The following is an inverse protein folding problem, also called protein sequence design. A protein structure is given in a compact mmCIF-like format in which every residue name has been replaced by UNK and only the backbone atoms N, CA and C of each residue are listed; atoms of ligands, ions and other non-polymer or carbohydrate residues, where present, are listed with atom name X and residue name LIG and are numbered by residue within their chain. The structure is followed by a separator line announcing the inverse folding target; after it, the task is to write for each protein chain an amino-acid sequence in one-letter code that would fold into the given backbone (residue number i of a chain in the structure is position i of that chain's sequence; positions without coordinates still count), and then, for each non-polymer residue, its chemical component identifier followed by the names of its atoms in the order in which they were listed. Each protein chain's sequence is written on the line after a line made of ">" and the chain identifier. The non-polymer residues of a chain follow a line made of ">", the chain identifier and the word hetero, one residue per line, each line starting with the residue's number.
data_IF_870885805957
#
_entry.id   IF_870885805957
#
_cell.length_a   1.000
_cell.length_b   1.000
_cell.length_c   1.000
_cell.angle_alpha   90.00
_cell.angle_beta   90.00
_cell.angle_gamma   90.00
#
_symmetry.space_group_name_H-M   'P 1'
#
loop_
_entity.id
_entity.type
_entity.pdbx_description
1 polymer ?
#
# COMPACT_ATOMS: atom_id res chain seq x y z
N UNK A 1 -29.65 9.83 -14.71
CA UNK A 1 -28.42 10.83 -13.28
C UNK A 1 -28.15 9.57 -12.64
N UNK A 2 -27.65 8.43 -12.04
CA UNK A 2 -27.38 7.65 -11.31
C UNK A 2 -26.18 8.41 -10.29
N UNK A 3 -26.63 8.81 -9.29
CA UNK A 3 -25.71 8.61 -7.87
C UNK A 3 -24.46 7.75 -7.57
N UNK A 4 -23.76 7.88 -8.73
CA UNK A 4 -22.51 7.08 -7.53
C UNK A 4 -21.84 8.02 -6.53
N UNK A 5 -21.58 8.01 -5.48
CA UNK A 5 -21.34 8.64 -4.15
C UNK A 5 -20.10 7.83 -4.64
N UNK A 6 -18.75 8.49 -4.01
CA UNK A 6 -17.11 8.15 -4.15
C UNK A 6 -17.83 7.35 -2.79
N UNK A 7 -17.14 5.61 -2.96
CA UNK A 7 -17.02 4.98 -2.39
C UNK A 7 -16.26 5.08 -1.26
N UNK A 8 -15.61 6.39 -0.81
CA UNK A 8 -15.08 6.48 0.52
C UNK A 8 -15.65 7.13 1.40
N UNK A 9 -15.99 6.94 3.15
CA UNK A 9 -16.88 7.05 4.02
C UNK A 9 -16.35 8.76 4.10
N UNK A 10 -16.91 9.63 3.77
CA UNK A 10 -16.14 11.01 4.07
C UNK A 10 -14.91 11.34 3.90
N UNK A 11 -14.26 11.89 2.56
CA UNK A 11 -13.24 12.45 2.52
C UNK A 11 -13.47 13.32 0.97
N UNK A 12 -13.19 12.86 -0.11
CA UNK A 12 -13.60 13.18 -1.42
C UNK A 12 -14.94 13.29 -2.14
N UNK A 13 -15.69 14.00 -1.42
CA UNK A 13 -16.82 14.54 -1.64
C UNK A 13 -15.80 16.49 -2.59
N UNK A 14 -15.38 17.20 -1.61
CA UNK A 14 -14.23 17.94 -1.78
C UNK A 14 -12.68 18.11 -2.36
N UNK A 15 -12.77 17.00 -3.24
CA UNK A 15 -11.03 16.89 -3.30
C UNK A 15 -11.21 17.27 -5.04
N UNK A 16 -10.41 18.32 -4.94
CA UNK A 16 -10.19 18.96 -6.21
C UNK A 16 -9.11 18.62 -7.51
N UNK A 17 -9.28 16.90 -7.63
CA UNK A 17 -8.70 16.24 -8.28
C UNK A 17 -9.45 14.60 -8.79
N UNK A 18 -9.65 14.43 -9.95
CA UNK A 18 -10.19 13.41 -10.05
C UNK A 18 -9.23 11.83 -9.74
N UNK A 19 -9.97 11.06 -9.74
CA UNK A 19 -9.28 9.84 -9.34
C UNK A 19 -9.18 9.44 -10.44
N UNK A 20 -8.46 8.53 -11.03
CA UNK A 20 -8.29 7.71 -12.55
C UNK A 20 -7.60 6.26 -12.43
N UNK A 21 -7.11 6.18 -11.22
CA UNK A 21 -6.33 5.11 -10.83
C UNK A 21 -5.77 4.04 -12.00
N UNK A 22 -5.72 2.56 -11.69
CA UNK A 22 -5.28 2.09 -12.48
C UNK A 22 -6.21 0.25 -12.46
N UNK A 23 -6.31 -0.06 -13.49
CA UNK A 23 -6.40 -1.61 -13.33
C UNK A 23 -5.65 -2.59 -12.86
N UNK A 24 -5.75 -3.66 -12.02
CA UNK A 24 -4.71 -4.77 -12.10
C UNK A 24 -5.38 -5.75 -13.32
N UNK A 25 -4.86 -6.53 -14.07
CA UNK A 25 -4.89 -7.91 -15.03
C UNK A 25 -5.46 -8.83 -13.99
N UNK A 26 -6.62 -9.72 -14.78
CA UNK A 26 -7.92 -10.45 -14.44
C UNK A 26 -7.29 -11.59 -13.29
N UNK A 27 -8.17 -12.07 -12.73
CA UNK A 27 -7.77 -12.88 -11.29
C UNK A 27 -7.28 -14.15 -11.91
N UNK A 28 -8.00 -14.39 -12.99
CA UNK A 28 -8.34 -15.75 -14.57
C UNK A 28 -6.56 -15.07 -14.65
N UNK A 29 -6.10 -14.63 -14.88
CA UNK A 29 -4.21 -14.02 -15.66
C UNK A 29 -3.99 -14.29 -14.15
N UNK A 30 -3.99 -13.66 -13.15
CA UNK A 30 -2.98 -14.04 -11.77
C UNK A 30 -2.91 -15.52 -11.12
N UNK A 31 -1.66 -15.74 -11.37
CA UNK A 31 -1.26 -16.68 -10.87
C UNK A 31 -1.43 -16.87 -9.31
N UNK A 32 -2.36 -17.54 -8.92
CA UNK A 32 -2.26 -18.28 -7.54
C UNK A 32 -1.38 -19.26 -6.89
N UNK A 33 -1.26 -19.30 -5.55
CA UNK A 33 -1.14 -20.65 -5.02
C UNK A 33 -1.81 -21.32 -4.10
N UNK A 34 -2.20 -22.37 -3.87
CA UNK A 34 -3.31 -22.80 -2.54
C UNK A 34 -2.53 -22.34 -1.31
N UNK A 35 -3.77 -21.39 -0.84
CA UNK A 35 -2.74 -20.92 0.32
C UNK A 35 -1.68 -22.45 1.03
N UNK A 36 -2.66 -23.68 1.26
CA UNK A 36 -1.71 -25.04 1.94
C UNK A 36 -0.60 -25.36 1.47
N UNK A 37 -0.35 -25.19 -0.34
CA UNK A 37 0.69 -24.99 -0.65
C UNK A 37 1.82 -24.02 -0.55
N UNK A 38 1.49 -23.00 0.01
CA UNK A 38 2.66 -22.16 0.19
C UNK A 38 3.92 -22.02 1.41
N UNK A 39 5.14 -22.31 0.97
CA UNK A 39 6.28 -22.55 2.00
C UNK A 39 5.21 -21.25 3.63
N UNK A 40 6.08 -21.57 4.10
CA UNK A 40 5.88 -20.52 5.56
C UNK A 40 6.97 -19.22 5.54
N UNK A 41 6.55 -18.49 4.61
CA UNK A 41 7.08 -17.39 4.14
C UNK A 41 6.44 -15.82 4.21
N UNK A 42 6.69 -14.92 4.88
CA UNK A 42 6.49 -13.54 5.01
C UNK A 42 7.43 -12.60 3.87
N UNK A 43 6.65 -11.86 2.80
CA UNK A 43 7.37 -11.03 1.96
C UNK A 43 7.04 -9.89 2.47
N UNK A 44 8.74 -9.42 2.88
CA UNK A 44 8.49 -7.94 2.91
C UNK A 44 8.89 -6.66 1.70
N UNK A 45 7.81 -5.79 1.89
CA UNK A 45 7.56 -4.90 1.09
C UNK A 45 8.33 -3.93 1.02
N UNK A 46 9.05 -3.93 0.24
CA UNK A 46 10.84 -3.41 -0.03
C UNK A 46 11.82 -3.64 -1.35
N UNK A 47 12.02 -2.50 -1.90
CA UNK A 47 12.58 -2.86 -3.04
C UNK A 47 14.64 -2.37 -2.72
N UNK A 48 14.55 -1.89 -1.88
CA UNK A 48 15.82 -1.17 -1.28
C UNK A 48 16.43 -1.55 0.31
N UNK A 49 17.64 -1.56 0.36
CA UNK A 49 17.89 -2.16 2.17
C UNK A 49 17.91 -1.13 2.99
N UNK A 50 17.57 0.20 2.25
CA UNK A 50 17.63 1.30 2.86
C UNK A 50 16.50 1.77 3.92
N UNK A 51 15.29 0.78 3.39
CA UNK A 51 13.98 0.27 3.97
C UNK A 51 14.16 -0.05 5.06
N UNK A 52 14.90 -0.87 5.72
CA UNK A 52 15.27 -0.71 7.25
C UNK A 52 16.15 0.19 7.77
N UNK A 53 16.53 1.23 7.79
CA UNK A 53 17.32 1.92 7.91
C UNK A 53 16.64 3.70 8.59
N UNK A 54 17.05 4.29 9.31
CA UNK A 54 16.31 5.72 9.24
C UNK A 54 17.67 6.57 8.36
N UNK A 55 17.28 6.32 6.63
CA UNK A 55 17.53 7.05 5.89
C UNK A 55 16.80 8.02 5.02
N UNK A 56 15.31 8.30 5.26
CA UNK A 56 14.26 9.39 5.01
C UNK A 56 13.42 9.68 6.26
N UNK A 57 12.68 8.19 6.45
CA UNK A 57 11.95 8.58 7.56
C UNK A 57 12.76 6.90 8.34
N UNK A 58 11.90 7.22 10.00
CA UNK A 58 12.24 6.18 10.30
C UNK A 58 11.12 5.13 9.76
N UNK A 59 11.34 3.59 9.98
CA UNK A 59 10.48 2.34 9.29
C UNK A 59 9.59 2.34 10.47
N UNK A 60 8.22 1.91 10.34
CA UNK A 60 7.07 2.05 11.06
C UNK A 60 7.47 0.27 11.98
N UNK A 61 7.66 -0.55 11.17
CA UNK A 61 8.37 -1.68 11.28
C UNK A 61 9.82 -2.18 11.25
N UNK A 62 10.57 -1.87 12.47
CA UNK A 62 12.19 -1.40 12.13
C UNK A 62 12.88 -2.92 12.10
N UNK A 63 13.95 -3.07 11.85
CA UNK A 63 14.91 -4.07 11.55
C UNK A 63 14.73 -5.04 13.07
N UNK A 64 14.81 -4.50 13.88
CA UNK A 64 15.09 -5.40 15.16
C UNK A 64 13.73 -6.05 15.27
N UNK A 65 12.32 -5.55 15.19
CA UNK A 65 10.81 -6.41 14.85
C UNK A 65 10.81 -7.49 14.14
N UNK A 66 11.61 -7.40 12.92
CA UNK A 66 11.97 -8.07 11.42
C UNK A 66 12.35 -9.52 12.33
N UNK A 67 14.10 -9.27 12.60
CA UNK A 67 14.70 -10.11 13.77
C UNK A 67 14.17 -11.04 14.96
N UNK A 68 13.43 -10.15 15.69
CA UNK A 68 12.78 -10.70 16.71
C UNK A 68 11.85 -11.31 16.45
N UNK A 69 10.54 -10.93 15.76
CA UNK A 69 9.39 -11.89 15.22
C UNK A 69 9.86 -13.19 14.21
N UNK A 70 11.14 -12.71 13.40
CA UNK A 70 11.45 -14.33 13.06
C UNK A 70 12.38 -15.52 13.74
N UNK A 71 12.72 -15.30 15.23
CA UNK A 71 13.09 -16.11 16.00
C UNK A 71 11.52 -16.69 17.06
N UNK A 72 10.69 -15.89 17.48
CA UNK A 72 9.44 -15.53 17.68
C UNK A 72 8.58 -16.73 16.94
N UNK A 73 7.92 -16.32 15.54
CA UNK A 73 7.87 -17.02 14.45
C UNK A 73 8.08 -18.78 14.46
N UNK A 74 9.34 -18.15 14.52
CA UNK A 74 10.16 -19.94 13.96
C UNK A 74 10.28 -21.10 15.49
N UNK A 75 9.49 -20.63 16.68
CA UNK A 75 9.30 -21.76 17.99
C UNK A 75 7.56 -22.35 17.53
N UNK A 76 6.84 -21.58 16.55
CA UNK A 76 5.20 -22.11 16.18
C UNK A 76 5.36 -22.83 14.73
N UNK A 77 6.29 -22.38 14.07
CA UNK A 77 6.66 -22.46 12.86
C UNK A 77 8.04 -22.51 12.07
N UNK A 78 8.97 -23.73 12.54
CA UNK A 78 10.15 -24.03 12.51
C UNK A 78 11.22 -23.61 11.02
N UNK A 79 10.33 -23.45 10.15
CA UNK A 79 10.59 -23.33 8.32
C UNK A 79 10.29 -21.98 8.41
N UNK A 80 9.76 -21.09 9.51
CA UNK A 80 9.35 -19.52 8.89
C UNK A 80 11.02 -19.05 8.49
N UNK A 81 10.10 -18.36 7.48
CA UNK A 81 11.22 -17.13 6.76
C UNK A 81 10.68 -15.97 6.80
N UNK A 82 11.19 -14.69 6.47
CA UNK A 82 11.13 -13.68 5.49
C UNK A 82 11.48 -13.62 4.44
N UNK A 83 11.15 -12.96 3.56
CA UNK A 83 11.72 -13.11 1.66
C UNK A 83 11.51 -11.28 1.45
N UNK A 84 12.48 -10.99 0.66
CA UNK A 84 12.31 -9.97 -0.01
C UNK A 84 13.60 -9.58 -1.12
N UNK A 85 13.07 -8.57 -2.17
CA UNK A 85 13.98 -8.46 -3.29
C UNK A 85 14.40 -7.12 -3.01
N UNK A 86 15.47 -6.96 -2.29
CA UNK A 86 16.22 -5.75 -2.35
C UNK A 86 17.34 -5.26 -2.86
N UNK A 87 17.95 -4.63 -3.18
CA UNK A 87 19.12 -4.09 -3.78
C UNK A 87 19.78 -2.69 -3.10
N UNK A 88 20.85 -2.86 -2.96
CA UNK A 88 21.48 -1.32 -2.10
C UNK A 88 22.22 -0.72 -3.20
N UNK A 89 20.96 0.27 -4.18
CA UNK A 89 21.61 1.50 -5.29
C UNK A 89 21.99 2.54 -4.71
N UNK A 90 22.80 2.40 -3.45
CA UNK A 90 23.50 4.03 -2.89
C UNK A 90 24.81 3.95 -3.72
N UNK A 91 25.19 5.18 -4.02
CA UNK A 91 25.96 5.45 -4.27
C UNK A 91 27.52 5.18 -3.67
N UNK A 92 28.86 5.19 -4.18
CA UNK A 92 29.93 4.05 -3.65
C UNK A 92 29.69 5.42 -2.12
N UNK A 93 29.94 7.28 -2.13
CA UNK A 93 30.23 7.86 -1.35
C UNK A 93 29.16 7.85 -0.17
N UNK A 94 28.18 7.24 -0.67
CA UNK A 94 26.84 7.57 0.47
C UNK A 94 27.32 5.95 0.84
N UNK A 95 27.70 5.02 0.28
CA UNK A 95 28.21 3.74 0.72
C UNK A 95 29.79 3.90 1.86
N UNK A 96 30.41 4.30 1.68
CA UNK A 96 31.33 5.22 2.55
C UNK A 96 31.50 5.89 3.73
N UNK A 97 30.54 6.70 3.20
CA UNK A 97 30.25 7.70 4.32
C UNK A 97 29.12 7.05 5.86
N UNK A 98 27.82 6.28 5.07
CA UNK A 98 27.04 5.50 5.56
C UNK A 98 27.17 4.05 6.76
N UNK A 99 28.25 3.36 5.52
CA UNK A 99 28.75 2.31 5.89
C UNK A 99 27.98 1.25 5.19
N UNK A 100 28.38 -0.22 5.75
CA UNK A 100 27.60 -1.00 5.27
C UNK A 100 25.82 -1.33 6.05
N UNK A 101 25.14 -1.64 4.84
CA UNK A 101 23.32 -1.48 5.22
C UNK A 101 23.56 -3.16 4.72
N UNK A 102 22.67 -4.05 6.04
CA UNK A 102 22.06 -5.31 5.70
C UNK A 102 20.58 -5.76 5.58
N UNK A 103 20.32 -6.26 4.55
CA UNK A 103 18.94 -7.31 4.74
C UNK A 103 18.96 -7.47 6.62
N UNK A 104 18.09 -7.09 7.63
CA UNK A 104 17.96 -8.00 8.87
C UNK A 104 18.21 -9.60 8.72
N UNK A 105 18.93 -10.10 10.09
CA UNK A 105 18.70 -11.41 10.25
C UNK A 105 17.09 -12.01 10.50
N UNK A 106 16.95 -13.22 9.45
CA UNK A 106 15.66 -14.22 9.32
C UNK A 106 15.29 -13.69 8.16
N UNK A 107 15.96 -12.38 7.61
CA UNK A 107 15.43 -12.17 6.02
C UNK A 107 16.18 -13.12 4.80
N UNK A 108 15.81 -13.48 3.89
CA UNK A 108 16.38 -13.79 2.80
C UNK A 108 16.07 -12.98 1.91
N UNK A 109 17.50 -12.85 0.91
CA UNK A 109 17.55 -11.92 -0.08
C UNK A 109 17.28 -12.75 -1.08
N UNK A 110 16.06 -12.40 -1.99
CA UNK A 110 15.66 -12.50 -3.67
C UNK A 110 16.49 -11.75 -4.57
N UNK A 111 17.27 -10.50 -4.34
CA UNK A 111 17.63 -9.66 -5.23
C UNK A 111 16.82 -8.95 -6.19
N UNK A 112 17.27 -8.49 -7.21
CA UNK A 112 16.61 -7.89 -8.10
C UNK A 112 15.55 -8.50 -8.35
N UNK A 113 13.97 -8.62 -9.07
CA UNK A 113 13.12 -9.04 -9.44
C UNK A 113 12.52 -8.43 -10.68
N UNK A 114 12.00 -8.75 -11.95
CA UNK A 114 10.90 -8.55 -12.43
C UNK A 114 9.77 -8.82 -12.28
N UNK A 115 8.28 -8.01 -13.11
CA UNK A 115 7.15 -8.38 -12.67
C UNK A 115 7.13 -9.61 -12.21
N UNK A 116 6.66 -10.72 -13.61
CA UNK A 116 6.89 -11.86 -13.23
C UNK A 116 7.40 -12.56 -11.97
N UNK A 117 8.95 -12.52 -11.61
CA UNK A 117 9.58 -13.01 -10.08
C UNK A 117 8.96 -12.46 -8.94
N UNK A 118 8.37 -11.44 -9.10
CA UNK A 118 7.97 -10.47 -8.26
C UNK A 118 6.79 -11.12 -7.86
N UNK A 119 5.42 -11.58 -8.50
CA UNK A 119 4.58 -11.86 -8.65
C UNK A 119 4.31 -13.69 -8.20
N UNK A 120 5.10 -14.38 -8.46
CA UNK A 120 5.38 -15.59 -8.07
C UNK A 120 6.03 -15.40 -6.37
N UNK A 121 7.27 -14.55 -6.59
CA UNK A 121 7.61 -14.50 -4.88
C UNK A 121 6.33 -14.29 -3.66
N UNK A 122 5.64 -13.21 -3.94
CA UNK A 122 4.45 -12.89 -3.74
C UNK A 122 3.28 -14.09 -3.73
N UNK A 123 3.19 -14.74 -4.53
CA UNK A 123 1.62 -15.98 -4.87
C UNK A 123 2.87 -17.08 -4.16
N UNK A 124 3.90 -17.38 -3.44
CA UNK A 124 4.22 -18.46 -2.81
C UNK A 124 4.42 -17.85 -1.32
N UNK A 125 3.90 -16.45 -0.98
CA UNK A 125 3.38 -16.04 0.30
C UNK A 125 2.63 -16.22 1.01
N UNK A 126 2.78 -16.30 2.52
CA UNK A 126 1.62 -16.60 3.36
C UNK A 126 1.32 -14.68 3.86
N UNK A 127 1.96 -13.79 3.94
CA UNK A 127 1.84 -12.97 3.96
C UNK A 127 2.90 -11.85 3.55
N UNK A 128 2.42 -10.49 3.44
CA UNK A 128 3.16 -9.51 3.09
C UNK A 128 3.55 -8.49 4.05
N UNK A 129 4.26 -8.18 4.40
CA UNK A 129 4.96 -7.06 5.71
C UNK A 129 4.72 -5.45 4.97
N UNK A 130 4.33 -4.74 5.46
CA UNK A 130 4.86 -3.68 5.48
C UNK A 130 5.93 -2.94 6.14
N UNK A 131 6.35 -1.48 5.61
CA UNK A 131 7.80 -1.15 6.51
C UNK A 131 7.30 0.09 6.92
N UNK A 132 6.42 0.81 6.39
CA UNK A 132 6.03 2.23 6.30
C UNK A 132 6.17 2.89 4.96
N UNK A 133 7.19 2.26 3.89
CA UNK A 133 7.46 2.47 2.90
C UNK A 133 7.64 1.55 2.06
N UNK A 134 7.83 1.28 0.51
CA UNK A 134 7.17 2.89 0.17
C UNK A 134 5.32 3.16 0.22
N UNK A 135 5.17 4.35 0.74
CA UNK A 135 4.00 4.69 0.44
C UNK A 135 3.03 4.42 -1.18
N UNK A 136 1.58 3.93 -0.51
CA UNK A 136 0.78 4.10 -1.65
C UNK A 136 1.15 3.14 -3.28
N UNK A 137 2.18 2.16 -2.70
CA UNK A 137 2.12 0.93 -3.63
C UNK A 137 1.42 0.39 -4.41
N UNK A 138 1.39 -0.32 -5.69
CA UNK A 138 0.47 -0.90 -6.16
C UNK A 138 0.90 -2.45 -5.71
N UNK A 139 1.95 -2.89 -5.25
CA UNK A 139 2.31 -3.96 -4.34
C UNK A 139 1.41 -4.56 -3.44
N UNK A 140 0.71 -4.27 -2.49
CA UNK A 140 -0.13 -4.64 -1.80
C UNK A 140 -1.28 -5.28 -2.62
N UNK A 141 -1.88 -4.59 -3.40
CA UNK A 141 -2.91 -4.93 -4.34
C UNK A 141 -2.75 -6.43 -4.78
N UNK A 142 -1.63 -6.07 -5.58
CA UNK A 142 -0.93 -7.57 -6.43
C UNK A 142 -1.00 -8.76 -5.76
N UNK A 143 -0.39 -8.26 -4.13
CA UNK A 143 -0.72 -9.62 -2.87
C UNK A 143 -1.85 -9.67 -2.51
N UNK A 144 -3.20 -9.15 -2.78
CA UNK A 144 -4.58 -9.32 -2.16
C UNK A 144 -4.90 -10.19 -3.53
N UNK A 145 -4.63 -9.74 -4.74
CA UNK A 145 -5.16 -10.69 -5.85
C UNK A 145 -4.69 -11.40 -6.08
N UNK A 146 -3.71 -12.41 -4.86
CA UNK A 146 -3.03 -13.49 -4.98
C UNK A 146 -3.71 -14.16 -3.84
N UNK A 147 -4.27 -13.59 -2.95
CA UNK A 147 -4.82 -14.28 -1.32
C UNK A 147 -3.51 -14.23 -0.56
N UNK A 148 -2.93 -12.92 -0.34
CA UNK A 148 -1.85 -12.99 -0.12
C UNK A 148 -1.89 -11.56 1.02
N UNK A 149 -2.50 -11.74 2.10
CA UNK A 149 -2.87 -10.67 3.18
C UNK A 149 -1.59 -9.42 3.44
N UNK A 150 -2.08 -8.31 3.57
CA UNK A 150 -1.00 -6.95 3.57
C UNK A 150 -0.80 -6.64 5.33
N UNK A 151 0.01 -6.44 5.76
CA UNK A 151 -0.34 -5.84 7.04
C UNK A 151 0.16 -4.33 6.93
N UNK A 152 -1.01 -3.68 7.01
CA UNK A 152 -0.76 -2.31 7.05
C UNK A 152 -0.10 -0.99 7.94
N UNK A 153 1.02 -0.95 8.11
CA UNK A 153 1.52 -0.42 9.30
C UNK A 153 0.98 1.28 9.34
N UNK A 154 0.61 1.92 10.46
CA UNK A 154 -0.15 3.26 10.38
C UNK A 154 0.63 4.09 11.99
N UNK A 155 0.68 5.17 11.69
CA UNK A 155 1.12 5.83 12.69
C UNK A 155 -0.59 6.84 13.31
N UNK A 156 -0.25 7.25 14.64
CA UNK A 156 -1.74 7.88 15.33
C UNK A 156 -1.24 8.99 15.56
N UNK A 157 -1.70 10.34 15.38
CA UNK A 157 -1.86 11.53 15.88
C UNK A 157 -2.52 11.59 17.10
N UNK A 158 -2.42 12.68 17.65
CA UNK A 158 -2.86 12.52 19.65
C UNK A 158 -4.14 12.39 19.54
N UNK A 159 -5.22 12.90 18.84
CA UNK A 159 -6.52 12.77 18.66
C UNK A 159 -7.14 11.52 17.99
N UNK A 160 -6.62 10.97 17.07
CA UNK A 160 -6.81 9.76 16.51
C UNK A 160 -7.21 8.64 17.39
N UNK A 161 -8.35 7.96 16.20
CA UNK A 161 -9.31 6.84 17.57
C UNK A 161 -8.47 5.50 16.69
N UNK A 162 -8.50 4.51 17.05
CA UNK A 162 -8.18 3.07 16.41
C UNK A 162 -9.14 2.63 16.13
N UNK A 163 -10.03 2.52 16.24
CA UNK A 163 -11.62 2.52 15.57
C UNK A 163 -11.65 3.29 14.04
N UNK A 164 -11.24 4.08 14.36
CA UNK A 164 -11.55 5.56 13.39
C UNK A 164 -10.20 5.52 12.01
N UNK A 165 -9.66 4.71 11.41
CA UNK A 165 -9.02 5.08 10.04
C UNK A 165 -9.05 6.08 9.53
N UNK A 166 -9.69 6.90 9.88
CA UNK A 166 -9.81 8.27 9.20
C UNK A 166 -9.38 8.98 10.04
N UNK A 167 -9.08 8.85 11.05
CA UNK A 167 -8.49 9.97 12.49
C UNK A 167 -6.71 9.63 12.03
N UNK A 168 -6.39 8.42 11.50
CA UNK A 168 -4.81 7.91 11.53
C UNK A 168 -4.16 9.35 11.09
N UNK A 169 -2.65 8.94 11.16
CA UNK A 169 -2.05 10.30 11.18
C UNK A 169 -1.37 9.79 9.58
N UNK A 170 -0.27 8.63 9.26
CA UNK A 170 -0.56 8.17 8.09
C UNK A 170 -0.64 7.08 8.24
N UNK A 171 -0.57 6.43 7.14
CA UNK A 171 -0.77 5.09 6.58
C UNK A 171 -0.03 4.43 5.67
N UNK A 172 1.09 3.51 5.81
CA UNK A 172 1.64 3.13 4.03
C UNK A 172 0.86 2.98 3.24
N UNK A 173 -0.15 2.21 3.10
CA UNK A 173 -1.12 2.27 1.98
C UNK A 173 -2.57 3.14 2.62
N UNK A 174 -2.85 4.02 2.29
CA UNK A 174 -3.93 4.95 2.91
C UNK A 174 -5.37 4.28 2.22
N UNK A 175 -4.96 3.95 0.71
CA UNK A 175 -6.98 3.10 0.11
C UNK A 175 -6.78 1.99 0.84
N UNK A 176 -6.06 1.23 1.32
CA UNK A 176 -6.14 -0.04 2.05
C UNK A 176 -6.46 0.04 3.77
N UNK A 177 -6.57 1.27 4.34
CA UNK A 177 -7.09 1.33 5.51
C UNK A 177 -8.08 1.08 5.93
N UNK A 178 -8.68 1.02 5.34
CA UNK A 178 -10.70 0.52 5.32
C UNK A 178 -10.85 -1.27 4.85
N UNK A 179 -10.04 -1.64 4.42
CA UNK A 179 -9.97 -2.84 4.17
C UNK A 179 -9.68 -4.03 5.58
N UNK A 180 -10.04 -4.92 5.77
CA UNK A 180 -10.26 -5.64 7.06
C UNK A 180 -9.66 -7.01 6.88
N UNK A 181 -9.36 -7.42 7.79
CA UNK A 181 -8.63 -8.99 7.84
C UNK A 181 -9.76 -9.82 7.45
N UNK A 182 -9.42 -11.01 6.94
CA UNK A 182 -8.11 -11.62 7.08
C UNK A 182 -7.43 -10.86 5.70
N UNK A 183 -7.44 -9.89 4.59
CA UNK A 183 -7.06 -9.34 3.26
C UNK A 183 -6.18 -8.28 4.11
N UNK A 184 -6.21 -7.59 4.96
CA UNK A 184 -5.58 -6.47 5.48
C UNK A 184 -5.38 -6.64 6.64
N UNK A 185 -4.45 -6.08 7.74
CA UNK A 185 -4.03 -5.98 8.82
C UNK A 185 -3.27 -4.98 9.07
N UNK A 186 -4.44 -3.80 9.43
CA UNK A 186 -3.86 -2.51 10.29
C UNK A 186 -2.86 -2.71 11.49
N UNK A 187 -1.82 -2.05 11.40
CA UNK A 187 -0.75 -2.16 12.45
C UNK A 187 -0.25 -1.44 12.87
N UNK A 188 -0.62 -0.71 14.33
CA UNK A 188 0.40 0.58 14.58
C UNK A 188 1.60 0.36 14.50
N UNK A 189 2.55 1.33 14.05
CA UNK A 189 3.98 1.74 14.13
C UNK A 189 4.62 1.81 15.33
N UNK A 190 5.79 1.06 15.66
CA UNK A 190 6.40 1.12 16.80
C UNK A 190 5.07 0.17 17.68
N UNK A 191 4.64 -0.78 17.35
CA UNK A 191 3.76 -1.58 18.27
C UNK A 191 4.05 -3.36 17.63
N UNK A 192 5.64 -3.38 19.12
CA UNK A 192 6.24 -4.90 18.69
C UNK A 192 4.54 -6.01 18.22
N UNK A 193 3.94 -5.87 19.29
CA UNK A 193 2.79 -6.87 20.02
C UNK A 193 1.76 -6.98 18.95
N UNK A 194 1.46 -5.96 18.51
CA UNK A 194 0.05 -5.93 17.35
C UNK A 194 0.74 -6.31 16.28
N UNK A 195 1.99 -5.75 16.05
CA UNK A 195 2.80 -6.72 14.47
C UNK A 195 2.74 -8.33 14.39
N UNK A 196 3.48 -8.49 16.00
CA UNK A 196 3.79 -9.99 15.79
C UNK A 196 2.39 -10.69 15.66
N UNK A 197 0.79 -10.23 16.54
CA UNK A 197 -0.34 -10.68 16.81
C UNK A 197 -0.90 -11.03 15.13
N UNK A 198 -0.43 -9.68 14.40
CA UNK A 198 -1.28 -9.39 13.23
C UNK A 198 -0.59 -10.29 11.98
N UNK A 199 1.09 -11.04 12.64
CA UNK A 199 1.58 -11.45 11.44
C UNK A 199 1.20 -13.00 11.70
N UNK A 200 1.36 -13.31 12.89
CA UNK A 200 0.68 -14.88 13.41
C UNK A 200 -0.83 -14.92 12.66
N UNK A 201 -1.85 -14.17 12.58
CA UNK A 201 -3.04 -14.06 12.26
C UNK A 201 -2.84 -14.36 10.47
N UNK A 202 -2.46 -13.62 9.89
CA UNK A 202 -1.96 -13.19 8.60
C UNK A 202 -1.06 -14.81 8.24
N UNK A 203 -0.62 -14.88 8.55
CA UNK A 203 -0.16 -16.25 8.20
C UNK A 203 -0.31 -18.09 8.90
N UNK A 204 -1.56 -17.57 9.46
CA UNK A 204 -2.58 -18.77 9.44
C UNK A 204 -4.24 -19.01 9.56
N UNK A 205 -3.99 -17.41 9.06
CA UNK A 205 -5.53 -17.38 8.24
C UNK A 205 -5.82 -17.19 6.66
N UNK A 206 -6.45 -18.34 5.96
CA UNK A 206 -6.26 -17.99 4.55
C UNK A 206 -7.35 -16.83 3.89
N UNK A 207 -6.92 -15.84 3.13
CA UNK A 207 -7.30 -14.80 2.51
C UNK A 207 -7.76 -15.51 1.53
N UNK A 208 -9.03 -15.19 0.59
CA UNK A 208 -9.42 -15.45 -0.78
C UNK A 208 -9.18 -14.82 -1.60
N UNK A 209 -8.53 -14.70 -2.92
CA UNK A 209 -8.01 -13.91 -3.90
C UNK A 209 -8.61 -13.18 -4.03
N UNK A 210 -8.42 -11.96 -4.19
CA UNK A 210 -9.85 -10.71 -5.17
C UNK A 210 -8.81 -9.23 -5.85
N UNK A 211 -9.47 -9.04 -6.47
CA UNK A 211 -9.44 -7.88 -7.18
C UNK A 211 -10.50 -6.64 -6.80
N UNK A 212 -10.04 -5.93 -5.87
CA UNK A 212 -10.92 -4.43 -5.07
C UNK A 212 -11.48 -4.11 -6.62
N UNK A 213 -12.95 -3.78 -6.60
CA UNK A 213 -14.14 -3.44 -7.16
C UNK A 213 -13.32 -1.97 -8.27
N UNK A 214 -12.89 -1.02 -7.60
CA UNK A 214 -11.89 -0.03 -8.46
C UNK A 214 -11.26 -0.20 -9.08
N UNK A 215 -9.99 -1.32 -9.03
CA UNK A 215 -9.34 -1.74 -9.62
C UNK A 215 -9.52 -2.52 -10.75
N UNK A 216 -11.00 -3.37 -11.00
CA UNK A 216 -11.58 -4.18 -12.08
C UNK A 216 -11.23 -3.10 -13.64
N UNK A 217 -10.90 -3.84 -14.49
CA UNK A 217 -10.45 -3.58 -16.01
C UNK A 217 -11.78 -2.33 -16.03
N UNK A 218 -13.04 -2.85 -16.14
CA UNK A 218 -14.25 -2.27 -16.12
C UNK A 218 -14.37 -1.14 -15.61
N UNK A 219 -14.13 -0.85 -14.44
CA UNK A 219 -14.29 -0.06 -13.59
C UNK A 219 -13.10 1.55 -13.86
N UNK A 220 -12.25 1.06 -13.66
CA UNK A 220 -11.30 1.99 -14.85
C UNK A 220 -11.53 2.37 -16.47
N UNK A 221 -12.05 1.31 -16.87
CA UNK A 221 -12.74 1.84 -18.19
C UNK A 221 -13.68 2.97 -18.40
N UNK A 222 -14.65 2.52 -16.75
CA UNK A 222 -16.35 3.35 -16.74
C UNK A 222 -15.25 5.03 -16.85
N UNK A 223 -14.00 5.16 -15.16
CA UNK A 223 -13.86 6.39 -15.00
C UNK A 223 -12.99 7.14 -16.48
N UNK A 224 -12.72 6.31 -17.08
CA UNK A 224 -11.59 7.40 -17.92
C UNK A 224 -12.86 7.56 -18.81
N UNK A 225 -13.42 6.58 -19.49
CA UNK A 225 -14.54 7.08 -20.21
C UNK A 225 -15.41 8.34 -20.09
N UNK A 226 -15.44 8.78 -18.35
CA UNK A 226 -16.24 9.57 -17.93
C UNK A 226 -15.11 10.82 -17.62
N UNK A 227 -14.08 10.28 -17.33
CA UNK A 227 -12.75 11.55 -17.76
C UNK A 227 -13.07 12.01 -19.03
N UNK A 228 -12.47 11.36 -19.89
CA UNK A 228 -12.65 11.66 -21.80
C UNK A 228 -14.06 12.59 -21.77
N UNK A 229 -15.20 11.89 -21.85
CA UNK A 229 -16.57 12.52 -22.38
C UNK A 229 -16.80 13.38 -21.65
N UNK A 230 -16.12 14.31 -20.62
CA UNK A 230 -16.89 15.53 -19.80
C UNK A 230 -16.64 16.16 -20.28
N UNK A 231 -17.66 17.08 -20.72
CA UNK A 231 -17.37 18.61 -20.95
C UNK A 231 -16.54 19.79 -19.88
N UNK A 232 -15.11 19.53 -20.22
CA UNK A 232 -14.60 20.41 -19.51
C UNK A 232 -14.59 21.73 -19.56
N UNK A 233 -15.12 22.28 -21.10
CA UNK A 233 -15.34 23.17 -21.51
C UNK A 233 -16.69 24.19 -20.67
N UNK A 234 -17.62 23.28 -20.90
CA UNK A 234 -18.77 23.76 -19.97
C UNK A 234 -18.56 23.76 -18.13
N UNK A 235 -17.46 23.03 -17.69
CA UNK A 235 -17.22 23.21 -16.04
C UNK A 235 -16.01 24.21 -16.46
N UNK A 236 -15.41 24.10 -17.12
CA UNK A 236 -14.26 25.48 -16.76
C UNK A 236 -14.84 27.31 -16.66
N UNK A 237 -16.31 27.19 -17.57
CA UNK A 237 -17.15 27.88 -18.01
C UNK A 237 -18.00 28.20 -16.70
N UNK A 238 -18.50 27.83 -16.40
CA UNK A 238 -19.05 27.50 -14.77
C UNK A 238 -18.26 28.25 -13.73
N UNK A 239 -17.00 27.34 -13.48
CA UNK A 239 -15.95 27.71 -12.59
C UNK A 239 -15.46 29.44 -12.87
N UNK A 240 -15.42 29.41 -14.01
CA UNK A 240 -14.60 31.28 -14.23
C UNK A 240 -15.95 31.95 -13.55
N UNK A 241 -17.25 32.03 -14.12
CA UNK A 241 -18.38 32.55 -13.99
C UNK A 241 -18.85 32.77 -12.75
N UNK A 242 -18.73 31.64 -11.39
CA UNK A 242 -18.54 31.65 -10.45
C UNK A 242 -17.15 32.79 -9.70
N UNK A 243 -16.37 32.55 -10.22
CA UNK A 243 -14.85 33.31 -9.77
C UNK A 243 -15.17 35.03 -10.22
N UNK A 244 -15.70 35.09 -10.99
CA UNK A 244 -16.50 36.62 -11.68
C UNK A 244 -17.12 37.10 -10.35
N UNK A 245 -18.39 36.26 -9.80
CA UNK A 245 -19.03 36.69 -9.08
C UNK A 245 -18.69 36.74 -7.11
N UNK A 246 -17.56 36.51 -6.89
CA UNK A 246 -16.82 36.25 -5.74
C UNK A 246 -16.95 34.85 -4.87
N UNK A 247 -17.35 34.06 -5.92
CA UNK A 247 -17.58 32.58 -5.46
C UNK A 247 -16.62 31.55 -5.65
N UNK A 248 -15.47 31.76 -4.71
CA UNK A 248 -14.61 30.94 -4.77
C UNK A 248 -14.57 29.43 -4.54
N UNK A 249 -14.78 28.34 -5.55
CA UNK A 249 -15.30 27.22 -5.56
C UNK A 249 -14.33 26.03 -5.14
N UNK A 250 -12.92 26.35 -5.63
CA UNK A 250 -12.26 25.13 -6.35
C UNK A 250 -10.83 25.21 -5.86
N UNK A 251 -10.02 26.85 -5.75
CA UNK A 251 -8.74 27.01 -5.40
C UNK A 251 -8.27 28.34 -4.75
N UNK A 252 -8.43 28.77 -3.83
CA UNK A 252 -8.09 30.22 -3.13
C UNK A 252 -7.91 31.28 -3.40
N UNK A 253 -7.56 32.51 -3.27
CA UNK A 253 -8.53 33.65 -3.74
C UNK A 253 -7.94 34.06 -5.29
N UNK A 254 -6.68 33.54 -5.73
CA UNK A 254 -5.86 34.14 -7.21
C UNK A 254 -6.48 33.85 -8.23
N UNK A 255 -7.18 34.94 -8.78
CA UNK A 255 -7.58 34.75 -10.57
C UNK A 255 -6.69 35.05 -11.17
N UNK A 256 -6.23 33.26 -11.65
CA UNK A 256 -5.08 33.41 -12.89
C UNK A 256 -6.01 33.50 -14.19
N UNK A 257 -5.71 34.39 -15.01
CA UNK A 257 -6.43 34.30 -15.97
C UNK A 257 -5.99 33.30 -17.30
N UNK A 258 -6.14 32.19 -17.29
CA UNK A 258 -5.67 30.73 -18.29
C UNK A 258 -6.10 31.58 -20.08
N UNK A 259 -4.78 31.74 -20.48
CA UNK A 259 -5.07 32.56 -21.77
C UNK A 259 -4.74 31.03 -23.02
N UNK A 260 -5.26 30.63 -23.83
CA UNK A 260 -5.11 29.57 -24.83
C UNK A 260 -4.32 29.66 -25.64
#
# INVERSE_FOLDING_TARGET
>A
MGNYRSEYPRECADADNTYLGYALEAAAETRTVPWAQRPNRAYILGKRVQYFYKWREEPFIPAEYITRAYHEMRKEIPDFEFVGGFIDDRTPEEKETLGEWKVPEGVRQLGKMNASEFDDAVANSKAMVGLGWPATSPSPYRAIARGVPFLNPHTMHLHSKADDPASWAFVQHDSLRYEQPPHVYNTEANNYEGFIAALRAAMTTPAEPYILPRLQRDALDRRMRDFVHHDWRAEAARVLANRKNGEESELGTDLGMFEL
#
